data_IF_388631346097
#
_entry.id   IF_388631346097
#
_cell.length_a   1.000
_cell.length_b   1.000
_cell.length_c   1.000
_cell.angle_alpha   90.00
_cell.angle_beta   90.00
_cell.angle_gamma   90.00
#
_symmetry.space_group_name_H-M   'P 1'
#
loop_
_entity.id
_entity.type
_entity.pdbx_description
1 polymer ?
#
# COMPACT_ATOMS: atom_id res chain seq x y z
N UNK A 1 -14.37 8.90 -8.17
CA UNK A 1 -13.41 9.09 -6.96
C UNK A 1 -12.94 7.52 -6.86
N UNK A 2 -13.66 6.18 -6.64
CA UNK A 2 -12.93 5.15 -6.81
C UNK A 2 -11.97 4.78 -8.23
N UNK A 3 -12.31 5.17 -9.31
CA UNK A 3 -11.32 5.14 -10.24
C UNK A 3 -10.00 5.64 -10.10
N UNK A 4 -9.59 7.07 -9.62
CA UNK A 4 -8.44 7.35 -9.40
C UNK A 4 -7.73 6.67 -8.27
N UNK A 5 -8.71 6.33 -7.05
CA UNK A 5 -8.17 5.61 -5.89
C UNK A 5 -7.37 4.00 -6.70
N UNK A 6 -8.09 3.49 -7.22
CA UNK A 6 -8.15 2.11 -8.07
C UNK A 6 -6.46 2.31 -8.62
N UNK A 7 -6.62 3.62 -9.52
CA UNK A 7 -5.59 3.41 -10.32
C UNK A 7 -4.23 3.90 -9.39
N UNK A 8 -4.15 4.68 -8.74
CA UNK A 8 -3.31 4.98 -7.47
C UNK A 8 -2.68 3.18 -6.93
N UNK A 9 -3.58 2.72 -6.66
CA UNK A 9 -3.56 1.42 -5.77
C UNK A 9 -2.64 0.77 -6.18
N UNK A 10 -3.22 0.22 -7.57
CA UNK A 10 -2.99 -1.05 -8.85
C UNK A 10 -1.28 -0.08 -9.08
N UNK A 11 -1.00 1.17 -9.42
CA UNK A 11 0.59 1.96 -9.76
C UNK A 11 1.38 1.01 -8.14
N UNK A 12 0.80 1.71 -6.62
CA UNK A 12 1.71 1.23 -5.89
C UNK A 12 2.10 0.00 -5.33
N UNK A 13 1.10 -1.12 -5.79
CA UNK A 13 1.06 -2.67 -6.22
C UNK A 13 2.36 -3.13 -7.34
N UNK A 14 2.42 -2.36 -8.54
CA UNK A 14 3.62 -2.48 -9.09
C UNK A 14 4.17 -2.23 -8.46
N UNK A 15 4.86 -1.20 -7.97
CA UNK A 15 5.78 -0.69 -7.24
C UNK A 15 6.39 -1.76 -6.24
N UNK A 16 5.72 -1.74 -5.39
CA UNK A 16 6.09 -2.51 -4.00
C UNK A 16 6.28 -4.18 -4.39
N UNK A 17 5.66 -4.94 -5.58
CA UNK A 17 5.90 -5.68 -6.15
C UNK A 17 7.63 -6.29 -6.35
N UNK A 18 8.15 -4.96 -7.22
CA UNK A 18 9.35 -4.66 -7.86
C UNK A 18 10.74 -4.56 -6.35
N UNK A 19 9.95 -3.86 -5.75
CA UNK A 19 10.87 -4.18 -4.07
C UNK A 19 10.43 -4.85 -3.01
N UNK A 20 9.58 -6.27 -3.44
CA UNK A 20 9.41 -7.32 -2.52
C UNK A 20 10.23 -8.52 -3.26
N UNK A 21 11.34 -8.02 -4.00
CA UNK A 21 12.27 -9.17 -4.43
C UNK A 21 13.34 -8.90 -3.55
N UNK A 22 13.75 -7.47 -2.76
CA UNK A 22 14.33 -7.62 -2.10
C UNK A 22 14.35 -6.87 -0.44
N UNK A 23 12.99 -6.55 -0.73
CA UNK A 23 12.24 -6.15 1.01
C UNK A 23 11.56 -7.26 1.57
N UNK A 24 12.05 -7.13 2.78
CA UNK A 24 12.13 -8.19 3.64
C UNK A 24 10.35 -7.94 4.46
N UNK A 25 10.01 -8.56 5.42
CA UNK A 25 8.69 -8.84 5.72
C UNK A 25 7.81 -7.59 5.85
N UNK A 26 8.24 -6.19 5.69
CA UNK A 26 7.42 -5.03 5.63
C UNK A 26 7.23 -4.86 4.16
N UNK A 27 7.93 -4.71 3.03
CA UNK A 27 7.10 -5.11 2.11
C UNK A 27 5.88 -6.49 1.46
N UNK A 28 6.07 -7.47 2.01
CA UNK A 28 5.29 -8.21 2.06
C UNK A 28 4.11 -7.96 2.77
N UNK A 29 3.95 -6.57 4.08
CA UNK A 29 3.26 -6.36 4.94
C UNK A 29 2.10 -5.45 4.06
N UNK A 30 3.07 -4.40 3.34
CA UNK A 30 2.51 -3.27 2.63
C UNK A 30 1.54 -4.00 1.49
N UNK A 31 1.98 -5.01 0.50
CA UNK A 31 1.67 -5.08 -0.64
C UNK A 31 0.29 -6.07 0.07
N UNK A 32 0.35 -6.93 1.21
CA UNK A 32 -0.74 -7.63 1.43
C UNK A 32 -2.05 -6.71 1.88
N UNK A 33 -1.81 -5.41 2.74
CA UNK A 33 -2.52 -4.39 2.91
C UNK A 33 -3.13 -3.65 1.37
N UNK A 34 -2.06 -3.09 1.09
CA UNK A 34 -2.66 -2.68 -0.72
C UNK A 34 -3.67 -3.82 -1.45
N UNK A 35 -3.41 -4.74 -1.36
CA UNK A 35 -4.09 -5.23 -2.05
C UNK A 35 -5.78 -5.58 -1.34
N UNK A 36 -5.54 -5.48 0.18
CA UNK A 36 -7.05 -5.43 1.04
C UNK A 36 -7.79 -4.38 0.12
N UNK A 37 -6.62 -3.08 0.56
CA UNK A 37 -7.24 -1.65 0.15
C UNK A 37 -8.24 -1.61 -1.73
N UNK A 38 -7.18 -2.05 -2.20
CA UNK A 38 -8.07 -2.46 -3.75
C UNK A 38 -9.51 -3.54 -3.71
N UNK A 39 -9.74 -4.11 -3.04
CA UNK A 39 -10.80 -5.01 -3.09
C UNK A 39 -11.64 -4.40 -2.67
N UNK A 40 -11.53 -3.28 -1.55
CA UNK A 40 -12.81 -2.20 -0.81
C UNK A 40 -12.90 -1.41 -1.88
N UNK A 41 -12.13 -0.95 -2.89
CA UNK A 41 -12.51 0.28 -3.50
C UNK A 41 -13.28 -0.37 -4.68
N UNK A 42 -13.24 -1.85 -5.45
CA UNK A 42 -13.75 -2.12 -6.44
C UNK A 42 -14.90 -2.66 -5.80
N UNK A 43 -14.90 -3.19 -4.75
CA UNK A 43 -16.37 -3.80 -4.10
C UNK A 43 -16.10 -5.33 -4.14
N UNK A 44 -14.93 -6.14 -4.33
CA UNK A 44 -14.82 -7.33 -4.45
C UNK A 44 -14.58 -8.26 -2.63
N UNK A 45 -14.89 -9.29 -2.81
CA UNK A 45 -14.40 -9.77 -1.35
C UNK A 45 -13.07 -9.75 -1.48
N UNK A 46 -12.63 -10.11 0.07
CA UNK A 46 -11.47 -10.02 0.38
C UNK A 46 -11.41 -10.54 1.53
N UNK A 47 -9.60 -11.00 2.22
CA UNK A 47 -9.60 -11.62 3.24
C UNK A 47 -10.27 -10.90 4.47
N UNK A 48 -10.28 -11.08 5.69
CA UNK A 48 -10.68 -10.20 6.63
C UNK A 48 -9.92 -8.97 6.98
N UNK A 49 -10.22 -7.96 7.10
CA UNK A 49 -9.13 -7.03 7.61
C UNK A 49 -8.67 -7.17 9.29
N UNK A 50 -7.17 -7.39 8.65
CA UNK A 50 -6.22 -7.75 10.03
C UNK A 50 -6.21 -7.24 10.85
N UNK A 51 -7.05 -5.98 11.39
CA UNK A 51 -6.64 -4.71 12.02
C UNK A 51 -6.78 -3.54 11.59
N UNK A 52 -6.06 -2.28 12.47
CA UNK A 52 -6.10 -1.40 11.66
C UNK A 52 -4.89 -1.00 10.87
N UNK A 53 -5.29 -0.46 9.45
CA UNK A 53 -3.92 -0.27 8.32
C UNK A 53 -2.66 0.34 8.78
N UNK A 54 -1.30 -0.24 8.41
CA UNK A 54 -0.21 0.35 9.25
C UNK A 54 0.80 0.46 7.87
N UNK A 55 0.42 0.40 6.59
CA UNK A 55 1.08 0.32 5.51
C UNK A 55 1.74 1.65 5.41
N UNK A 56 0.85 3.21 5.72
CA UNK A 56 1.55 4.31 5.94
C UNK A 56 2.73 4.47 7.19
N UNK A 57 2.61 3.70 8.65
CA UNK A 57 3.71 4.05 8.71
C UNK A 57 4.74 3.49 8.32
N UNK A 58 5.00 1.57 8.02
CA UNK A 58 6.05 1.29 7.02
C UNK A 58 6.31 1.99 6.36
N UNK A 59 5.35 1.94 5.18
CA UNK A 59 6.15 3.20 3.96
C UNK A 59 7.33 4.21 4.51
N UNK A 60 6.70 4.60 5.70
CA UNK A 60 7.52 6.93 5.80
C UNK A 60 8.96 5.65 5.95
N UNK A 61 8.82 4.92 6.71
CA UNK A 61 10.18 4.12 7.72
C UNK A 61 11.08 3.69 6.72
N UNK A 62 10.88 2.58 5.87
CA UNK A 62 11.36 2.19 5.41
C UNK A 62 11.94 2.48 3.61
N UNK A 63 10.74 3.43 3.31
CA UNK A 63 10.68 3.89 1.81
C UNK A 63 10.96 5.57 1.95
N UNK A 64 10.91 6.33 2.85
CA UNK A 64 11.39 7.75 3.10
C UNK A 64 12.35 7.62 3.69
N UNK A 65 12.37 7.69 5.35
CA UNK A 65 13.29 7.48 5.83
C UNK A 65 14.87 6.82 5.53
N UNK A 66 14.39 5.54 5.82
CA UNK A 66 15.50 4.84 5.00
C UNK A 66 15.59 4.17 3.44
N UNK A 67 14.84 4.68 2.87
CA UNK A 67 14.94 4.88 1.22
C UNK A 67 15.24 5.60 1.02
N UNK A 68 14.73 5.64 -0.37
CA UNK A 68 15.03 6.91 -1.47
C UNK A 68 13.81 6.94 -2.24
N UNK A 69 12.56 6.67 -1.80
CA UNK A 69 11.17 6.48 -2.40
C UNK A 69 9.91 7.30 -1.84
N UNK A 70 10.32 8.04 -1.66
CA UNK A 70 9.26 9.09 -0.88
C UNK A 70 8.06 9.59 -1.36
N UNK A 71 8.28 9.23 -2.81
CA UNK A 71 6.54 9.40 -3.72
C UNK A 71 6.17 8.08 -3.23
N UNK A 72 6.77 7.27 -3.18
CA UNK A 72 5.90 5.75 -3.42
C UNK A 72 5.41 5.97 -1.81
N UNK A 73 6.38 6.25 -0.65
CA UNK A 73 5.90 6.34 0.42
C UNK A 73 4.75 7.35 0.70
N UNK A 74 4.41 8.11 0.07
CA UNK A 74 3.43 9.32 0.32
C UNK A 74 1.99 8.79 -0.39
N UNK A 75 2.29 8.09 -1.57
CA UNK A 75 1.51 7.37 -1.78
C UNK A 75 0.57 6.47 -1.42
N UNK A 76 0.74 5.39 -0.74
CA UNK A 76 1.10 4.78 0.41
C UNK A 76 -0.01 5.43 1.42
N UNK A 77 0.64 6.55 1.77
CA UNK A 77 -0.05 7.11 2.84
C UNK A 77 -1.56 7.54 2.08
N UNK A 78 -1.90 8.15 1.31
CA UNK A 78 -2.62 8.62 0.54
C UNK A 78 -3.81 7.92 0.36
N UNK A 79 -3.49 6.60 0.14
CA UNK A 79 -4.41 5.23 -0.18
C UNK A 79 -5.18 4.99 1.05
N UNK A 80 -3.71 4.70 2.47
CA UNK A 80 -4.54 4.52 3.75
C UNK A 80 -5.56 5.11 3.73
N UNK A 81 -5.33 6.54 4.09
CA UNK A 81 -6.06 7.90 4.28
C UNK A 81 -7.43 7.87 3.50
N UNK A 82 -7.25 7.47 2.33
CA UNK A 82 -8.44 7.16 1.72
C UNK A 82 -9.67 6.37 1.75
N UNK A 83 -9.23 5.21 2.60
CA UNK A 83 -9.89 3.64 2.63
C UNK A 83 -9.98 3.75 3.90
N UNK A 84 -9.57 4.45 5.29
CA UNK A 84 -9.78 4.42 6.61
C UNK A 84 -11.04 5.75 6.68
#
# INVERSE_FOLDING_TARGET
MNAELLQKTNSALSDVEVLMTGGGANMHSIHRQLMWCRAQVIGEPSEPKQGPLTMSLIATRELDMWGDNSDLAALISHIQRAVE
#
